data_IF_003756203827
#
_entry.id   IF_003756203827
#
_cell.length_a   1.000
_cell.length_b   1.000
_cell.length_c   1.000
_cell.angle_alpha   90.00
_cell.angle_beta   90.00
_cell.angle_gamma   90.00
#
_symmetry.space_group_name_H-M   'P 1'
#
loop_
_entity.id
_entity.type
_entity.pdbx_description
1 polymer ?
#
# COMPACT_ATOMS: atom_id res chain seq x y z
N UNK A 1 -2.61 16.76 -4.78
CA UNK A 1 -3.32 16.35 -3.20
C UNK A 1 -4.00 15.08 -2.93
N UNK A 2 -4.56 14.34 -4.30
CA UNK A 2 -4.44 12.74 -3.80
C UNK A 2 -3.16 11.85 -4.28
N UNK A 3 -1.46 12.10 -4.54
CA UNK A 3 -1.27 11.03 -4.71
C UNK A 3 -0.28 10.82 -3.26
N UNK A 4 0.56 11.85 -2.45
CA UNK A 4 0.66 11.61 -1.36
C UNK A 4 0.05 11.00 -0.34
N UNK A 5 -1.29 11.01 -0.31
CA UNK A 5 -2.09 10.68 0.65
C UNK A 5 -2.53 8.94 0.73
N UNK A 6 -2.41 8.58 -1.02
CA UNK A 6 -2.11 7.10 -1.27
C UNK A 6 -0.84 6.14 -0.87
N UNK A 7 0.42 7.28 -1.09
CA UNK A 7 1.88 6.95 -1.08
C UNK A 7 1.55 6.58 0.56
N UNK A 8 1.39 7.77 1.48
CA UNK A 8 1.06 7.59 3.09
C UNK A 8 0.37 6.45 3.59
N UNK A 9 -0.69 6.31 3.07
CA UNK A 9 -1.98 4.96 3.22
C UNK A 9 -0.81 3.35 2.81
N UNK A 10 -0.02 3.55 1.95
CA UNK A 10 0.98 2.04 1.87
C UNK A 10 1.99 1.89 2.45
N UNK A 11 2.92 3.06 2.77
CA UNK A 11 4.36 3.36 3.25
C UNK A 11 3.65 2.93 4.87
N UNK A 12 2.52 3.43 5.42
CA UNK A 12 2.04 2.79 6.91
C UNK A 12 1.91 1.56 7.43
N UNK A 13 1.88 0.52 6.09
CA UNK A 13 1.49 -0.88 6.00
C UNK A 13 0.20 -1.38 5.89
N UNK A 14 -0.72 -0.15 5.77
CA UNK A 14 -2.28 -0.12 5.29
C UNK A 14 -2.55 -0.69 4.11
N UNK A 15 -1.55 -0.27 3.29
CA UNK A 15 -1.68 -0.93 1.86
C UNK A 15 -2.11 -2.40 1.81
N UNK A 16 -1.42 -3.39 2.90
CA UNK A 16 -1.38 -4.58 2.63
C UNK A 16 -2.97 -5.10 3.04
N UNK A 17 -2.80 -4.30 4.27
CA UNK A 17 -4.71 -5.27 4.77
C UNK A 17 -5.89 -4.69 3.96
N UNK A 18 -5.80 -3.72 3.27
CA UNK A 18 -6.71 -3.76 2.33
C UNK A 18 -6.43 -4.67 1.01
N UNK A 19 -5.10 -5.02 0.52
CA UNK A 19 -5.23 -5.77 -0.16
C UNK A 19 -5.51 -7.47 -0.06
N UNK A 20 -4.76 -7.79 1.35
CA UNK A 20 -5.53 -8.78 1.55
C UNK A 20 -6.82 -8.56 2.17
N UNK A 21 -7.52 -8.07 2.57
CA UNK A 21 -9.34 -8.24 2.71
C UNK A 21 -9.82 -8.05 1.52
N UNK A 22 -9.07 -7.53 0.28
CA UNK A 22 -9.91 -7.61 -1.49
C UNK A 22 -9.99 -8.79 -1.81
N UNK A 23 -8.51 -9.59 -1.96
CA UNK A 23 -8.64 -11.23 -1.62
C UNK A 23 -9.20 -11.99 -1.29
N UNK A 24 -9.69 -11.73 -0.27
CA UNK A 24 -10.58 -12.49 0.58
C UNK A 24 -12.39 -12.29 0.15
N UNK A 25 -12.61 -11.11 0.17
CA UNK A 25 -13.80 -10.67 -0.61
C UNK A 25 -13.81 -11.09 -1.87
N UNK A 26 -12.67 -11.20 -2.69
CA UNK A 26 -13.06 -11.85 -4.37
C UNK A 26 -12.84 -12.96 -3.95
N UNK A 27 -12.06 -14.41 -3.72
CA UNK A 27 -12.88 -15.25 -3.07
C UNK A 27 -13.85 -15.67 -2.85
N UNK A 28 -14.69 -15.24 -2.26
CA UNK A 28 -15.94 -15.11 -1.17
C UNK A 28 -16.59 -14.57 -3.01
N UNK A 29 -16.54 -14.14 -3.41
CA UNK A 29 -17.17 -13.68 -4.64
C UNK A 29 -17.18 -14.34 -6.14
N UNK A 30 -16.16 -14.98 -5.83
CA UNK A 30 -15.55 -16.39 -6.73
C UNK A 30 -16.70 -17.75 -6.98
N UNK A 31 -17.49 -17.32 -5.90
CA UNK A 31 -18.67 -18.68 -5.50
C UNK A 31 -20.04 -17.94 -6.08
N UNK A 32 -20.17 -16.71 -6.58
CA UNK A 32 -21.35 -16.14 -6.78
C UNK A 32 -21.34 -15.47 -8.50
N UNK A 33 -19.93 -15.27 -8.54
CA UNK A 33 -19.25 -14.43 -10.72
C UNK A 33 -18.15 -14.55 -10.19
N UNK A 34 -17.84 -15.90 -10.97
CA UNK A 34 -16.27 -16.45 -11.17
C UNK A 34 -15.14 -14.88 -11.46
N UNK A 35 -16.01 -14.68 -12.85
CA UNK A 35 -15.26 -13.47 -13.85
C UNK A 35 -14.94 -12.46 -12.99
N UNK A 36 -15.79 -11.63 -12.00
CA UNK A 36 -15.82 -10.62 -11.05
C UNK A 36 -15.06 -10.87 -10.02
N UNK A 37 -14.89 -12.38 -9.17
CA UNK A 37 -14.31 -12.55 -7.97
C UNK A 37 -12.73 -12.70 -8.42
N UNK A 38 -12.79 -13.47 -9.83
CA UNK A 38 -11.05 -13.33 -9.97
C UNK A 38 -10.12 -11.76 -10.53
N UNK A 39 -11.24 -10.99 -11.22
CA UNK A 39 -10.56 -9.65 -10.80
C UNK A 39 -10.85 -8.90 -9.79
N UNK A 40 -11.39 -9.04 -8.87
CA UNK A 40 -10.55 -8.84 -7.04
C UNK A 40 -9.55 -9.22 -7.05
N UNK A 41 -9.54 -10.55 -6.80
CA UNK A 41 -8.33 -11.03 -6.46
C UNK A 41 -7.12 -10.72 -7.33
N UNK A 42 -6.94 -9.88 -8.69
CA UNK A 42 -6.32 -9.68 -9.07
C UNK A 42 -5.56 -8.15 -9.04
N UNK A 43 -7.14 -7.57 -8.63
CA UNK A 43 -6.39 -6.07 -8.40
C UNK A 43 -5.85 -6.15 -6.83
N UNK A 44 -6.47 -7.03 -6.06
CA UNK A 44 -5.79 -7.61 -4.39
C UNK A 44 -4.27 -7.70 -4.41
N UNK A 45 -3.97 -8.45 -5.69
CA UNK A 45 -2.56 -8.93 -5.71
C UNK A 45 -1.85 -8.00 -5.83
N UNK A 46 -1.96 -7.47 -6.61
CA UNK A 46 -1.58 -6.01 -7.41
C UNK A 46 -1.45 -5.12 -6.35
N UNK A 47 -2.03 -4.59 -5.38
CA UNK A 47 -2.37 -3.78 -3.96
C UNK A 47 -1.45 -4.65 -3.42
N UNK A 48 -1.20 -5.33 -2.70
CA UNK A 48 -0.35 -6.42 -2.45
C UNK A 48 1.25 -6.34 -2.50
N UNK A 49 1.22 -6.19 -3.77
CA UNK A 49 2.88 -6.39 -4.21
C UNK A 49 3.44 -4.58 -4.43
N UNK A 50 2.27 -3.80 -4.77
CA UNK A 50 2.47 -2.64 -4.68
C UNK A 50 2.49 -1.62 -3.08
N UNK A 51 2.26 -2.35 -2.71
CA UNK A 51 2.22 -1.97 -0.65
C UNK A 51 3.68 -2.76 -0.34
N UNK A 52 4.19 -4.03 -1.16
CA UNK A 52 5.58 -4.12 -0.76
C UNK A 52 6.55 -3.92 -1.31
N UNK A 53 6.66 -3.25 -2.53
CA UNK A 53 7.25 -2.40 -3.49
C UNK A 53 7.52 -0.69 -2.72
N UNK A 54 6.25 -0.20 -2.01
CA UNK A 54 6.46 1.26 -1.53
C UNK A 54 6.99 0.65 -0.21
N UNK A 55 6.55 -0.47 0.44
CA UNK A 55 7.26 -0.88 1.98
C UNK A 55 8.87 -0.62 1.80
N UNK A 56 9.29 -1.41 0.44
CA UNK A 56 10.94 -1.99 0.53
C UNK A 56 11.63 0.08 0.20
N UNK A 57 11.11 0.48 -0.61
CA UNK A 57 11.18 1.48 -1.26
C UNK A 57 11.70 2.74 -0.02
N UNK A 58 10.67 2.79 0.94
CA UNK A 58 10.88 3.11 2.46
C UNK A 58 12.24 2.74 3.31
N UNK A 59 12.58 1.54 2.84
CA UNK A 59 13.60 1.16 3.70
C UNK A 59 14.44 1.45 3.14
N UNK A 60 14.53 1.95 1.72
CA UNK A 60 15.61 2.92 0.92
C UNK A 60 15.11 4.41 1.10
N UNK A 61 14.65 4.78 2.56
CA UNK A 61 15.12 6.23 3.02
C UNK A 61 16.63 5.89 3.03
N UNK A 62 17.37 7.15 2.55
CA UNK A 62 18.15 7.81 2.63
C UNK A 62 18.43 8.44 3.58
N UNK A 63 19.86 8.45 4.31
CA UNK A 63 20.09 8.96 5.59
C UNK A 63 19.81 10.58 5.96
N UNK A 64 19.05 10.90 4.75
CA UNK A 64 18.57 12.72 5.37
C UNK A 64 17.71 12.76 5.56
N UNK A 65 16.62 12.05 5.69
CA UNK A 65 14.97 11.98 6.25
C UNK A 65 15.70 12.34 7.82
N UNK A 66 16.16 12.82 8.03
CA UNK A 66 16.66 13.55 9.81
C UNK A 66 16.87 14.76 9.79
N UNK A 67 16.29 15.44 9.14
CA UNK A 67 16.53 17.37 9.14
C UNK A 67 14.80 17.58 9.34
N UNK A 68 14.74 17.12 10.96
CA UNK A 68 13.70 17.68 11.89
C UNK A 68 14.73 18.56 13.02
N UNK A 69 14.90 19.77 13.21
CA UNK A 69 15.28 20.84 14.18
C UNK A 69 16.63 20.60 14.25
N UNK A 70 17.09 21.84 13.86
CA UNK A 70 18.27 22.85 14.51
C UNK A 70 17.96 24.28 13.68
N UNK A 71 16.97 25.05 14.31
CA UNK A 71 17.47 26.12 14.80
C UNK A 71 18.30 26.57 15.54
N UNK A 72 19.25 26.90 15.16
CA UNK A 72 20.06 28.62 16.09
C UNK A 72 19.82 29.93 15.39
N UNK A 73 19.24 30.92 15.82
CA UNK A 73 19.29 32.23 15.14
C UNK A 73 20.47 32.56 16.24
N UNK A 74 21.43 32.75 15.25
CA UNK A 74 22.71 34.24 15.45
C UNK A 74 22.53 35.20 14.25
#
# INVERSE_FOLDING_TARGET
>A
MSKDAVKDFFAKGRGVLLGFSLILLGALLITVNKILGSIAVLIGIILLTLSDYISESEEEELPWNKTDEDEPEE
#
